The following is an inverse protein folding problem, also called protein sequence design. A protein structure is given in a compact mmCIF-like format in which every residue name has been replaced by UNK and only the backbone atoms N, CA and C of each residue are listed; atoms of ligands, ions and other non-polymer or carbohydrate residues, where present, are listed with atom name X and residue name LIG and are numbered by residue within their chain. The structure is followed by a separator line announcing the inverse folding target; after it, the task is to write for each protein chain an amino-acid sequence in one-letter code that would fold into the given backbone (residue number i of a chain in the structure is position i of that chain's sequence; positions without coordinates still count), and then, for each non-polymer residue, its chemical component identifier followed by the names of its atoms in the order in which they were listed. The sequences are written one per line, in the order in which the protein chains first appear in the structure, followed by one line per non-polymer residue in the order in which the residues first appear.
data_IF_399118043149
#
_entry.id   IF_399118043149
#
_cell.length_a   1.000
_cell.length_b   1.000
_cell.length_c   1.000
_cell.angle_alpha   90.00
_cell.angle_beta   90.00
_cell.angle_gamma   90.00
#
_symmetry.space_group_name_H-M   'P 1'
#
loop_
_entity.id
_entity.type
_entity.pdbx_description
1 polymer ?
#
# COMPACT_ATOMS: atom_id res chain seq x y z
N UNK A 1 -23.28 -65.05 -47.00
CA UNK A 1 -23.99 -65.46 -47.05
C UNK A 1 -24.96 -65.32 -45.08
N UNK A 2 -26.03 -64.33 -45.14
CA UNK A 2 -27.11 -64.36 -44.81
C UNK A 2 -27.88 -62.82 -44.68
N UNK A 3 -29.18 -63.25 -45.72
CA UNK A 3 -29.71 -62.55 -45.68
C UNK A 3 -30.81 -62.47 -44.14
N UNK A 4 -31.13 -60.49 -44.05
CA UNK A 4 -32.14 -60.82 -43.31
C UNK A 4 -33.32 -59.53 -44.31
N UNK A 5 -34.48 -59.23 -44.60
CA UNK A 5 -35.46 -58.86 -45.16
C UNK A 5 -36.31 -58.11 -44.46
N UNK A 6 -37.00 -56.94 -45.64
CA UNK A 6 -38.45 -56.22 -45.22
C UNK A 6 -38.52 -55.28 -44.19
N UNK A 7 -38.57 -54.32 -44.36
CA UNK A 7 -39.09 -53.12 -43.54
C UNK A 7 -39.76 -51.66 -44.59
N UNK A 8 -39.95 -51.73 -46.37
CA UNK A 8 -40.37 -50.36 -46.29
C UNK A 8 -41.82 -50.34 -45.48
N UNK A 9 -41.59 -48.60 -45.06
CA UNK A 9 -42.73 -48.07 -44.45
C UNK A 9 -42.39 -46.29 -45.38
N UNK A 10 -43.34 -46.45 -46.71
CA UNK A 10 -43.29 -45.11 -47.33
C UNK A 10 -44.33 -44.59 -46.01
N UNK A 11 -44.01 -42.95 -45.75
CA UNK A 11 -44.68 -42.21 -45.40
C UNK A 11 -44.76 -40.81 -46.00
N UNK A 12 -44.85 -39.88 -46.79
CA UNK A 12 -44.79 -39.14 -47.70
C UNK A 12 -45.93 -37.97 -46.51
N UNK A 13 -44.99 -36.84 -46.35
CA UNK A 13 -45.53 -35.50 -45.52
C UNK A 13 -44.44 -34.42 -45.70
N UNK A 14 -45.24 -33.90 -47.00
CA UNK A 14 -44.48 -32.16 -47.38
C UNK A 14 -44.03 -31.22 -47.10
N UNK A 15 -43.19 -31.13 -47.79
CA UNK A 15 -41.88 -30.20 -47.52
C UNK A 15 -42.89 -28.51 -47.54
N UNK A 16 -43.19 -28.18 -46.67
CA UNK A 16 -43.82 -26.56 -46.56
C UNK A 16 -42.23 -25.55 -46.51
N UNK A 17 -42.31 -25.16 -47.52
CA UNK A 17 -40.92 -24.38 -47.76
C UNK A 17 -41.67 -22.65 -47.22
N UNK A 18 -41.30 -22.67 -46.19
CA UNK A 18 -41.78 -20.94 -45.31
C UNK A 18 -40.74 -20.10 -45.59
N UNK A 19 -40.30 -19.79 -46.70
CA UNK A 19 -39.24 -18.41 -47.41
C UNK A 19 -39.78 -17.27 -45.92
N UNK A 20 -39.06 -17.12 -44.75
CA UNK A 20 -38.94 -16.04 -44.34
C UNK A 20 -37.62 -15.32 -44.49
N UNK A 21 -37.16 -14.10 -45.16
CA UNK A 21 -36.35 -13.49 -44.90
C UNK A 21 -36.25 -13.02 -43.51
N UNK A 22 -35.06 -13.49 -42.98
CA UNK A 22 -34.40 -11.76 -42.34
C UNK A 22 -33.12 -12.55 -41.89
N UNK A 23 -32.43 -12.02 -42.64
CA UNK A 23 -30.81 -11.66 -42.38
C UNK A 23 -30.60 -11.51 -41.08
N UNK A 24 -29.64 -12.51 -40.49
CA UNK A 24 -29.66 -11.72 -39.23
C UNK A 24 -28.41 -10.62 -39.17
N UNK A 25 -29.10 -9.58 -39.15
CA UNK A 25 -28.05 -8.11 -38.60
C UNK A 25 -26.92 -8.60 -37.72
N UNK A 26 -25.49 -7.99 -38.03
CA UNK A 26 -24.74 -8.38 -37.41
C UNK A 26 -25.01 -7.61 -36.08
N UNK A 27 -24.54 -7.47 -34.94
CA UNK A 27 -24.56 -7.09 -33.96
C UNK A 27 -23.98 -5.78 -33.96
N UNK A 28 -23.89 -4.94 -33.77
CA UNK A 28 -23.51 -3.44 -33.92
C UNK A 28 -23.00 -3.46 -32.50
N UNK A 29 -21.58 -3.07 -32.79
CA UNK A 29 -20.39 -2.82 -31.94
C UNK A 29 -20.94 -1.22 -31.06
N UNK A 30 -21.39 -1.39 -30.64
CA UNK A 30 -21.92 -0.40 -29.29
C UNK A 30 -20.15 0.26 -29.12
N UNK A 31 -19.56 1.40 -29.87
CA UNK A 31 -17.88 1.92 -29.01
C UNK A 31 -18.40 2.08 -28.24
N UNK A 32 -18.03 1.93 -26.80
CA UNK A 32 -18.26 2.33 -25.49
C UNK A 32 -17.44 3.58 -25.78
N UNK A 33 -17.45 5.13 -25.92
CA UNK A 33 -17.09 5.99 -25.35
C UNK A 33 -16.51 5.94 -24.37
N UNK A 34 -15.18 5.90 -24.31
CA UNK A 34 -14.24 5.67 -23.14
C UNK A 34 -14.50 7.53 -22.82
N UNK A 35 -15.33 7.90 -21.98
CA UNK A 35 -14.61 9.08 -21.70
C UNK A 35 -13.59 9.01 -20.18
N UNK A 36 -12.23 10.26 -21.24
CA UNK A 36 -11.24 10.61 -20.55
C UNK A 36 -11.10 10.88 -19.53
N UNK A 37 -11.20 10.05 -18.12
CA UNK A 37 -10.66 10.66 -17.00
C UNK A 37 -9.86 11.41 -17.01
N UNK A 38 -10.16 12.32 -16.12
CA UNK A 38 -9.35 13.66 -16.34
C UNK A 38 -8.52 13.34 -15.51
N UNK A 39 -6.99 13.29 -15.69
CA UNK A 39 -6.19 12.41 -15.10
C UNK A 39 -5.34 14.14 -14.35
N UNK A 40 -4.92 13.88 -13.04
CA UNK A 40 -4.48 14.92 -11.66
C UNK A 40 -3.40 15.25 -11.66
N UNK A 41 -2.93 15.87 -11.56
CA UNK A 41 -1.18 15.81 -11.70
C UNK A 41 -0.92 15.91 -9.98
N UNK A 42 -0.15 14.80 -9.80
CA UNK A 42 0.73 14.33 -8.66
C UNK A 42 0.79 15.81 -7.57
N UNK A 43 0.74 15.63 -6.96
CA UNK A 43 1.12 16.66 -5.07
C UNK A 43 2.04 15.61 -4.32
N UNK A 44 3.23 16.43 -4.27
CA UNK A 44 4.07 15.44 -3.55
C UNK A 44 3.99 16.39 -2.16
N UNK A 45 4.19 15.01 -1.13
CA UNK A 45 3.86 15.57 0.36
C UNK A 45 5.31 15.25 0.82
N UNK A 46 6.31 15.71 1.76
CA UNK A 46 7.61 15.24 2.41
C UNK A 46 6.98 14.86 3.30
N UNK A 47 7.66 13.31 3.49
CA UNK A 47 7.40 13.02 4.86
C UNK A 47 9.11 13.07 6.10
N UNK A 48 8.29 13.35 6.87
CA UNK A 48 9.95 13.75 8.01
C UNK A 48 8.79 13.06 9.39
N UNK A 49 9.75 12.92 10.31
CA UNK A 49 9.88 12.65 11.66
C UNK A 49 9.92 14.34 12.09
N UNK A 50 9.35 13.91 13.11
CA UNK A 50 8.94 15.58 14.28
C UNK A 50 9.70 15.39 15.30
N UNK A 51 10.73 16.27 16.08
CA UNK A 51 11.24 16.24 17.33
C UNK A 51 10.99 16.98 17.93
N UNK A 52 11.08 16.65 19.40
CA UNK A 52 10.08 17.39 20.49
C UNK A 52 9.97 18.87 20.97
N UNK A 53 10.75 19.38 19.87
CA UNK A 53 11.08 20.49 19.68
C UNK A 53 10.68 21.85 18.83
N UNK A 54 10.25 20.91 17.55
CA UNK A 54 9.66 21.04 16.57
C UNK A 54 10.53 21.37 15.49
N UNK A 55 11.67 20.80 15.31
CA UNK A 55 12.90 20.36 14.45
C UNK A 55 12.17 19.45 13.25
N UNK A 56 12.47 19.38 12.09
CA UNK A 56 11.91 18.66 11.00
C UNK A 56 13.28 17.23 10.82
N UNK A 57 13.39 15.84 10.86
CA UNK A 57 14.25 15.30 10.20
C UNK A 57 13.90 14.38 9.25
N UNK A 58 14.54 14.09 8.28
CA UNK A 58 14.20 13.66 7.15
C UNK A 58 13.94 11.85 7.16
N UNK A 59 12.91 11.44 6.62
CA UNK A 59 12.86 9.87 6.41
C UNK A 59 12.70 9.27 4.90
N UNK A 60 13.82 8.05 4.94
CA UNK A 60 14.53 7.85 4.03
C UNK A 60 14.28 6.34 3.76
N UNK A 61 14.36 5.65 2.46
CA UNK A 61 14.62 4.40 2.41
C UNK A 61 15.89 4.55 2.08
N UNK A 62 16.65 3.14 2.63
CA UNK A 62 18.00 2.83 2.52
C UNK A 62 17.99 1.63 1.97
N UNK A 63 18.61 1.23 0.59
CA UNK A 63 19.38 0.15 0.01
C UNK A 63 20.06 -1.31 1.08
N UNK A 64 20.44 -2.21 0.34
CA UNK A 64 21.68 -3.06 1.00
C UNK A 64 22.82 -2.16 1.26
N UNK A 65 23.06 -1.13 0.05
CA UNK A 65 24.49 -0.31 -0.04
C UNK A 65 24.56 1.04 0.73
N UNK A 66 23.04 0.95 1.39
CA UNK A 66 23.35 2.45 2.08
C UNK A 66 22.80 3.45 1.57
N UNK A 67 22.54 3.42 0.27
CA UNK A 67 21.75 4.74 -1.10
C UNK A 67 21.03 4.97 -0.40
N UNK A 68 20.43 6.57 -0.26
CA UNK A 68 19.24 7.03 0.44
C UNK A 68 18.17 6.93 -0.49
N UNK A 69 17.17 6.92 -0.78
CA UNK A 69 15.82 7.16 -1.04
C UNK A 69 15.17 7.95 -0.83
N UNK A 70 13.58 9.08 -1.24
CA UNK A 70 13.04 9.85 -1.16
C UNK A 70 11.65 8.63 -0.54
N UNK A 71 11.30 9.18 0.66
CA UNK A 71 9.60 8.57 0.94
C UNK A 71 9.27 9.89 0.80
N UNK A 72 8.24 9.87 0.25
CA UNK A 72 6.73 11.14 -0.12
C UNK A 72 5.32 10.10 -0.10
N UNK A 73 4.46 11.25 0.59
CA UNK A 73 3.10 11.03 0.84
C UNK A 73 2.46 11.49 -0.70
N UNK A 74 1.71 10.63 -1.55
CA UNK A 74 1.17 10.52 -2.87
C UNK A 74 -0.46 11.36 -2.96
N UNK A 75 -0.44 12.40 -3.02
CA UNK A 75 -1.53 12.86 -3.56
C UNK A 75 -2.23 13.01 -4.78
N UNK A 76 -3.40 12.28 -5.62
CA UNK A 76 -3.17 12.04 -7.05
C UNK A 76 -5.14 12.14 -7.15
N UNK A 77 -5.53 13.36 -6.22
CA UNK A 77 -6.86 13.45 -6.10
C UNK A 77 -6.50 14.74 -5.66
N UNK A 78 -7.82 15.53 -5.85
CA UNK A 78 -8.18 16.75 -4.74
C UNK A 78 -8.80 16.48 -3.43
N UNK A 79 -8.92 14.91 -2.88
CA UNK A 79 -8.65 14.63 -1.29
C UNK A 79 -7.20 14.77 -1.16
N UNK A 80 -6.86 15.02 -0.22
CA UNK A 80 -6.02 14.72 0.70
C UNK A 80 -5.90 14.29 2.44
N UNK A 81 -6.89 13.62 2.37
CA UNK A 81 -7.53 12.78 3.67
C UNK A 81 -6.81 11.65 4.01
N UNK A 82 -6.36 10.59 2.81
CA UNK A 82 -5.75 9.37 2.76
C UNK A 82 -4.68 9.18 1.37
N UNK A 83 -3.82 9.40 1.79
CA UNK A 83 -2.66 9.27 0.61
C UNK A 83 -1.31 8.00 0.90
N UNK A 84 -1.08 7.51 -0.37
CA UNK A 84 -0.31 6.28 -0.77
C UNK A 84 0.88 6.92 0.14
N UNK A 85 1.76 6.25 0.90
CA UNK A 85 3.13 6.33 0.91
C UNK A 85 4.46 5.86 0.20
N UNK A 86 5.46 5.97 -0.84
CA UNK A 86 6.14 5.81 -1.45
C UNK A 86 7.51 6.26 -1.22
N UNK A 87 8.33 5.12 -1.27
CA UNK A 87 10.00 5.17 -1.76
C UNK A 87 9.90 5.65 -3.26
N UNK A 88 10.89 7.30 -3.48
CA UNK A 88 10.68 7.11 -4.97
C UNK A 88 12.34 5.91 -5.35
N UNK A 89 12.58 5.18 -5.81
CA UNK A 89 13.86 4.56 -6.22
C UNK A 89 13.58 4.26 -8.12
N UNK A 90 14.54 5.36 -8.26
CA UNK A 90 14.96 5.14 -9.86
C UNK A 90 13.59 5.36 -10.78
N UNK A 91 12.95 6.36 -10.71
CA UNK A 91 11.82 6.50 -11.28
C UNK A 91 10.82 5.71 -10.86
N UNK A 92 10.71 4.62 -10.02
CA UNK A 92 9.55 3.46 -9.55
C UNK A 92 9.20 4.23 -8.01
N UNK A 93 8.21 3.84 -8.07
CA UNK A 93 7.26 4.16 -6.54
C UNK A 93 7.02 2.94 -5.92
N UNK A 94 7.93 2.96 -5.15
CA UNK A 94 7.44 1.10 -4.27
C UNK A 94 6.82 1.46 -2.87
N UNK A 95 5.97 0.35 -2.96
CA UNK A 95 4.87 0.35 -1.97
C UNK A 95 5.96 0.78 -0.53
N UNK A 96 5.44 1.15 0.88
CA UNK A 96 5.86 1.37 1.60
C UNK A 96 5.13 0.53 2.93
N UNK A 97 5.42 -0.34 3.53
CA UNK A 97 4.87 -1.31 4.34
C UNK A 97 5.42 -1.51 5.78
N UNK A 98 4.42 -2.11 6.36
CA UNK A 98 4.71 -2.48 7.56
C UNK A 98 4.83 -4.28 7.69
N UNK A 99 6.28 -5.48 8.26
CA UNK A 99 5.84 -6.37 8.15
C UNK A 99 5.81 -6.47 9.09
N UNK A 100 5.64 -8.04 9.56
CA UNK A 100 5.34 -9.18 10.22
C UNK A 100 6.45 -9.19 11.25
N UNK A 101 6.53 -9.31 12.28
CA UNK A 101 8.11 -9.56 12.70
C UNK A 101 7.65 -10.19 14.79
N UNK A 102 8.44 -10.66 14.88
CA UNK A 102 8.17 -11.18 16.38
C UNK A 102 8.54 -10.28 17.60
N UNK A 103 9.43 -9.10 16.81
CA UNK A 103 10.12 -8.52 17.76
C UNK A 103 9.07 -7.40 18.66
N UNK A 104 9.60 -6.75 19.46
CA UNK A 104 8.88 -5.43 20.28
C UNK A 104 7.92 -4.71 19.27
N UNK A 105 9.04 -3.95 18.25
CA UNK A 105 8.31 -3.33 16.84
C UNK A 105 8.43 -3.46 15.86
N UNK A 106 7.31 -3.49 15.00
CA UNK A 106 7.07 -3.99 13.71
C UNK A 106 7.84 -3.41 12.61
N UNK A 107 9.04 -3.91 11.51
CA UNK A 107 9.85 -2.72 10.97
C UNK A 107 9.20 -2.30 9.85
N UNK A 108 9.70 -1.34 9.33
CA UNK A 108 8.99 -0.46 8.13
C UNK A 108 9.96 -0.49 7.35
N UNK A 109 9.56 -1.20 5.71
CA UNK A 109 10.40 -1.13 4.84
C UNK A 109 9.41 -1.10 3.51
N UNK A 110 10.30 -0.30 2.41
CA UNK A 110 9.42 -0.57 1.33
C UNK A 110 9.93 -1.69 0.69
N UNK A 111 9.11 -1.70 -0.28
CA UNK A 111 9.12 -3.00 -0.97
C UNK A 111 9.11 -2.91 -2.48
N UNK A 112 10.29 -3.55 -3.44
CA UNK A 112 10.32 -3.80 -4.43
C UNK A 112 9.29 -4.53 -5.27
N UNK A 113 9.25 -5.14 -6.55
CA UNK A 113 8.58 -5.83 -7.35
C UNK A 113 9.12 -7.23 -7.17
N UNK A 114 10.69 -7.70 -6.94
CA UNK A 114 11.36 -8.66 -6.66
C UNK A 114 10.94 -9.30 -4.84
N UNK A 115 10.84 -8.70 -4.05
CA UNK A 115 10.51 -8.91 -2.54
C UNK A 115 11.92 -8.29 -2.06
N UNK A 116 12.93 -7.37 -2.75
CA UNK A 116 13.80 -6.82 -2.29
C UNK A 116 13.06 -5.97 -1.55
N UNK A 117 14.15 -5.73 -0.20
CA UNK A 117 13.61 -4.28 0.79
C UNK A 117 14.98 -3.60 1.02
N UNK A 118 13.73 -2.31 1.15
CA UNK A 118 14.58 -1.07 2.14
C UNK A 118 14.30 -0.39 3.15
N UNK A 119 15.38 -0.60 3.35
CA UNK A 119 15.04 -0.06 5.13
C UNK A 119 15.03 1.41 5.85
N UNK A 120 13.51 1.75 6.54
CA UNK A 120 13.20 2.95 6.39
C UNK A 120 13.63 3.80 7.86
N UNK A 121 14.44 4.67 7.54
CA UNK A 121 15.06 5.63 8.95
C UNK A 121 14.77 7.07 8.96
N UNK A 122 14.99 7.48 10.01
CA UNK A 122 14.65 9.36 9.90
C UNK A 122 16.35 9.31 10.00
N UNK A 123 17.16 10.39 9.07
CA UNK A 123 18.34 10.68 9.38
C UNK A 123 18.59 11.86 9.66
N UNK A 124 19.29 12.47 10.54
CA UNK A 124 19.52 13.90 10.20
C UNK A 124 20.78 14.69 10.12
N UNK A 125 20.69 15.58 9.88
CA UNK A 125 21.67 16.59 9.01
C UNK A 125 23.53 16.27 9.01
N UNK A 126 23.28 15.67 10.62
CA UNK A 126 25.21 15.08 10.67
C UNK A 126 24.95 13.44 10.49
N UNK A 127 23.68 12.86 9.97
CA UNK A 127 23.64 11.59 9.75
C UNK A 127 23.37 10.59 10.83
N UNK A 128 23.01 10.92 11.64
CA UNK A 128 22.15 10.23 13.18
C UNK A 128 21.07 9.73 12.91
N UNK A 129 20.92 8.30 12.55
CA UNK A 129 19.79 7.49 12.09
C UNK A 129 19.17 7.46 13.22
N UNK A 130 17.89 7.10 12.63
CA UNK A 130 16.57 6.69 13.43
C UNK A 130 15.66 5.65 12.88
N UNK A 131 15.73 4.05 13.89
CA UNK A 131 14.47 3.19 12.89
C UNK A 131 13.19 4.04 12.85
N UNK A 132 12.65 3.81 12.36
CA UNK A 132 11.26 4.04 11.72
C UNK A 132 10.46 2.72 12.21
N UNK A 133 9.12 2.65 13.05
CA UNK A 133 8.87 1.33 13.14
C UNK A 133 6.87 2.02 13.93
N UNK A 134 6.29 0.93 13.39
CA UNK A 134 4.97 0.50 14.37
C UNK A 134 5.74 -0.02 15.57
N UNK A 135 4.74 1.17 16.41
CA UNK A 135 5.12 0.90 17.81
C UNK A 135 3.86 0.30 19.18
N UNK A 136 2.55 0.36 18.48
CA UNK A 136 1.55 -0.49 19.03
C UNK A 136 0.32 0.19 18.38
N UNK A 137 -0.52 -1.12 17.88
CA UNK A 137 -2.09 -1.08 17.46
C UNK A 137 -3.34 -0.10 18.05
N UNK A 138 -3.80 0.39 17.55
CA UNK A 138 -4.96 0.55 18.35
C UNK A 138 -6.52 0.40 17.82
N UNK A 139 -6.90 -0.27 17.50
CA UNK A 139 -8.41 -0.79 16.67
C UNK A 139 -7.44 -1.29 15.11
N UNK A 140 -7.65 -0.14 14.40
CA UNK A 140 -7.21 -0.70 12.67
C UNK A 140 -5.81 0.10 12.56
N UNK A 141 -5.31 0.98 13.54
CA UNK A 141 -4.08 2.15 12.83
C UNK A 141 -3.18 1.44 14.44
N UNK A 142 -2.08 1.64 13.60
CA UNK A 142 -1.26 1.13 13.68
C UNK A 142 0.07 2.59 14.22
N UNK A 143 0.40 2.98 15.41
CA UNK A 143 1.27 4.47 15.74
C UNK A 143 2.39 3.96 14.81
N UNK A 144 3.07 5.03 14.25
CA UNK A 144 4.29 4.96 13.55
C UNK A 144 5.00 6.19 14.41
N UNK A 145 6.55 5.57 14.84
CA UNK A 145 7.73 6.63 15.24
C UNK A 145 9.07 6.44 14.58
N UNK A 146 9.40 7.37 14.65
CA UNK A 146 11.17 7.70 14.60
C UNK A 146 11.53 7.04 16.18
N UNK A 147 12.58 5.96 15.78
CA UNK A 147 12.61 5.39 17.59
C UNK A 147 13.91 5.76 17.38
N UNK A 148 14.68 6.53 18.60
CA UNK A 148 16.21 6.90 18.67
C UNK A 148 16.48 5.64 19.13
N UNK A 149 17.96 5.77 19.35
CA UNK A 149 18.67 4.78 20.26
C UNK A 149 18.56 4.92 21.83
N UNK A 150 18.41 5.91 22.19
CA UNK A 150 17.84 6.06 23.63
C UNK A 150 16.65 5.84 24.09
N UNK A 151 15.65 5.40 23.03
CA UNK A 151 14.40 5.20 23.46
C UNK A 151 13.24 6.26 23.30
N UNK A 152 13.30 7.39 22.38
CA UNK A 152 12.91 8.44 22.50
C UNK A 152 12.18 7.90 21.12
N UNK A 153 10.21 8.49 21.39
CA UNK A 153 9.92 8.44 20.03
C UNK A 153 9.13 9.96 19.25
N UNK A 154 10.16 10.01 17.96
CA UNK A 154 9.50 10.99 16.98
C UNK A 154 8.50 10.97 16.17
N UNK A 155 7.55 12.21 16.56
CA UNK A 155 5.71 11.77 15.34
C UNK A 155 6.43 11.64 14.09
N UNK A 156 5.79 10.64 12.81
CA UNK A 156 6.41 10.75 11.74
C UNK A 156 4.97 11.26 10.83
N UNK A 157 5.04 11.84 10.04
CA UNK A 157 4.30 13.26 9.65
C UNK A 157 4.14 13.30 7.87
N UNK A 158 3.02 13.80 7.22
CA UNK A 158 3.52 14.21 5.88
C UNK A 158 2.97 15.48 5.57
N UNK A 159 3.76 16.06 5.30
CA UNK A 159 3.97 17.77 5.03
C UNK A 159 3.31 18.47 3.63
N UNK A 160 2.11 18.78 3.26
CA UNK A 160 1.84 19.38 2.08
C UNK A 160 3.06 20.42 1.31
N UNK A 161 2.61 20.89 0.36
CA UNK A 161 3.73 22.26 -0.13
C UNK A 161 3.00 23.28 0.34
N UNK A 162 1.96 23.29 0.88
CA UNK A 162 1.38 24.43 1.45
C UNK A 162 1.28 24.15 2.95
N UNK A 163 2.10 23.45 3.35
CA UNK A 163 2.14 23.04 4.67
C UNK A 163 0.94 22.34 5.90
N UNK A 164 -0.03 21.61 4.86
CA UNK A 164 -0.64 21.03 5.34
C UNK A 164 -0.02 19.53 5.97
N UNK A 165 -0.93 19.30 7.01
CA UNK A 165 -0.22 17.87 7.91
C UNK A 165 -1.09 16.66 8.19
N UNK A 166 -0.72 15.76 7.32
CA UNK A 166 -1.03 14.61 8.00
C UNK A 166 0.02 13.82 8.69
N UNK A 167 -0.27 12.48 9.29
CA UNK A 167 -0.25 11.69 10.61
C UNK A 167 0.46 10.61 9.57
N UNK A 168 1.80 9.87 9.49
CA UNK A 168 2.12 8.53 8.80
C UNK A 168 1.35 7.84 9.87
N UNK A 169 0.34 6.38 9.38
CA UNK A 169 0.24 5.43 10.12
C UNK A 169 0.04 4.09 9.61
N UNK A 170 0.35 2.89 10.29
CA UNK A 170 -0.19 1.48 9.37
C UNK A 170 -1.62 1.32 9.99
N UNK A 171 -2.28 0.86 8.53
CA UNK A 171 -3.69 0.73 8.25
C UNK A 171 -3.87 -0.83 8.60
N UNK A 172 -4.07 -1.63 9.51
CA UNK A 172 -4.65 -3.05 9.54
C UNK A 172 -5.36 -3.55 10.33
N UNK A 173 -6.54 -3.77 8.82
CA UNK A 173 -8.24 -4.30 8.89
C UNK A 173 -8.57 -5.81 9.48
N UNK A 174 -7.10 -6.41 8.92
CA UNK A 174 -6.94 -8.13 9.67
C UNK A 174 -6.70 -7.93 10.71
N UNK A 175 -7.49 -8.93 11.35
CA UNK A 175 -7.33 -9.23 13.03
C UNK A 175 -6.38 -10.18 13.41
N UNK A 176 -6.06 -11.12 12.55
CA UNK A 176 -4.43 -12.08 12.58
C UNK A 176 -3.54 -11.02 11.85
N UNK A 177 -1.86 -11.34 12.89
CA UNK A 177 -0.86 -10.96 12.23
C UNK A 177 -0.83 -10.31 10.77
N UNK A 178 -0.52 -11.25 10.10
CA UNK A 178 -0.74 -10.50 8.59
C UNK A 178 -1.88 -10.08 8.35
N UNK A 179 -2.10 -9.26 7.33
CA UNK A 179 -2.75 -8.44 6.59
C UNK A 179 -2.75 -9.20 5.22
N UNK A 180 -1.29 -9.38 4.41
CA UNK A 180 -1.41 -9.68 3.09
C UNK A 180 -0.01 -10.61 3.00
N UNK A 181 0.09 -11.07 2.08
CA UNK A 181 1.46 -11.29 1.39
C UNK A 181 1.79 -10.30 0.25
N UNK A 182 2.99 -9.87 0.36
CA UNK A 182 3.38 -9.35 -1.03
C UNK A 182 4.86 -9.39 -1.77
N UNK A 183 4.95 -9.98 -2.80
CA UNK A 183 6.09 -10.35 -3.16
C UNK A 183 7.08 -11.19 -1.79
N UNK A 184 6.06 -12.72 -1.14
CA UNK A 184 7.00 -13.35 -0.49
C UNK A 184 7.11 -12.43 1.00
N UNK A 185 7.06 -11.30 1.21
CA UNK A 185 6.83 -10.93 2.02
C UNK A 185 5.36 -10.93 3.07
N UNK A 186 5.60 -11.25 4.19
CA UNK A 186 4.28 -10.60 5.16
C UNK A 186 4.00 -9.77 5.69
N UNK A 187 2.99 -9.00 5.07
CA UNK A 187 2.91 -7.85 5.56
C UNK A 187 1.59 -7.58 6.67
N UNK A 188 2.53 -6.84 7.46
CA UNK A 188 1.64 -6.31 8.75
C UNK A 188 0.46 -5.54 8.76
N UNK A 189 0.66 -4.13 8.15
CA UNK A 189 0.04 -3.45 7.97
C UNK A 189 0.45 -2.29 6.83
N UNK A 190 -0.65 -1.61 5.74
CA UNK A 190 -0.42 -0.50 4.66
C UNK A 190 0.39 0.74 5.40
N UNK A 191 1.01 1.29 5.13
CA UNK A 191 1.63 2.54 5.09
C UNK A 191 1.01 3.64 4.50
N UNK A 192 0.17 4.59 5.39
CA UNK A 192 -0.52 5.63 4.96
C UNK A 192 -0.68 6.79 5.38
N UNK A 193 -0.72 8.32 4.89
CA UNK A 193 -0.33 9.51 5.62
C UNK A 193 -2.10 9.96 5.73
N UNK A 194 -2.54 9.99 6.98
CA UNK A 194 -4.15 10.55 7.01
C UNK A 194 -3.86 11.95 7.79
N UNK A 195 -5.72 12.74 7.99
CA UNK A 195 -5.61 13.30 8.66
C UNK A 195 -5.01 12.77 10.56
N UNK A 196 -5.11 13.78 11.41
CA UNK A 196 -4.92 12.95 13.02
C UNK A 196 -6.34 12.91 13.26
N UNK A 197 -6.19 11.83 14.20
CA UNK A 197 -7.55 11.20 15.23
C UNK A 197 -7.51 12.13 16.28
N UNK A 198 -8.48 12.48 16.79
CA UNK A 198 -8.54 12.64 18.79
C UNK A 198 -7.81 11.76 19.37
N UNK A 199 -8.14 10.29 19.19
CA UNK A 199 -8.01 9.13 19.96
C UNK A 199 -6.54 9.20 20.33
N UNK A 200 -5.63 9.42 19.62
CA UNK A 200 -4.04 9.65 19.99
C UNK A 200 -3.81 10.40 20.60
N UNK A 201 -4.48 11.63 21.19
CA UNK A 201 -3.73 12.66 21.37
C UNK A 201 -3.56 12.21 23.40
N UNK A 202 -3.62 11.04 23.69
CA UNK A 202 -3.79 9.71 25.04
C UNK A 202 -3.14 8.81 24.61
N UNK A 203 -2.38 8.71 23.64
CA UNK A 203 -1.05 7.65 23.87
C UNK A 203 -0.25 7.69 24.44
N UNK A 204 0.45 6.87 24.91
CA UNK A 204 1.55 6.71 26.58
C UNK A 204 2.51 5.92 25.66
N UNK A 205 3.69 6.34 24.58
CA UNK A 205 4.54 5.14 24.33
C UNK A 205 5.10 4.21 25.39
N UNK A 206 5.14 3.18 24.83
CA UNK A 206 5.86 1.88 25.38
C UNK A 206 7.06 2.29 26.03
N UNK A 207 7.34 2.06 27.34
CA UNK A 207 8.70 2.21 27.88
C UNK A 207 9.71 1.22 27.42
N UNK A 208 10.93 1.45 26.78
CA UNK A 208 11.77 0.24 26.38
C UNK A 208 12.80 -0.06 27.75
N UNK A 209 12.28 -1.09 28.65
CA UNK A 209 13.20 -1.50 29.58
C UNK A 209 14.53 -1.95 28.71
N UNK A 210 16.12 -0.92 29.45
CA UNK A 210 17.31 -1.06 29.11
C UNK A 210 17.45 -2.49 29.69
N UNK A 211 17.89 -3.72 28.90
CA UNK A 211 18.10 -4.46 29.03
C UNK A 211 19.99 -4.15 29.48
N UNK A 212 20.46 -4.12 31.03
CA UNK A 212 21.45 -4.41 31.39
C UNK A 212 22.85 -4.76 30.49
N UNK A 213 23.94 -4.37 30.55
CA UNK A 213 24.63 -5.10 29.46
C UNK A 213 25.00 -6.35 30.31
N UNK A 214 24.57 -7.88 29.57
CA UNK A 214 24.67 -9.03 29.76
C UNK A 214 26.54 -8.45 30.41
N UNK A 215 26.15 -9.34 32.01
CA UNK A 215 28.22 -9.77 32.35
C UNK A 215 28.31 -11.25 31.89
#
# INVERSE_FOLDING_TARGET
MRSITSGLLILGSMLLFVSCGDTPKEPKENETEVEEVPSFEEIIWNVKAIHPDGQTINVKAFDELGNPYDIKAIQNSDQDSFLDVRALVEGKKLPVKMLVSDDLFAPVKAIDQGGSTYTVRAITDEGEEMDVKGIERIGSIVIMRAVSEAGDYYAIKAISPEGKLNDIKGIKINAADREMSLHGLSVHAHIKAMHQSPEEENFKAPKIKRRGPYK
#
